data_IF_403246051348
#
_entry.id   IF_403246051348
#
_cell.length_a   1.000
_cell.length_b   1.000
_cell.length_c   1.000
_cell.angle_alpha   90.00
_cell.angle_beta   90.00
_cell.angle_gamma   90.00
#
_symmetry.space_group_name_H-M   'P 1'
#
loop_
_entity.id
_entity.type
_entity.pdbx_description
1 polymer ?
#
# COMPACT_ATOMS: atom_id res chain seq x y z
N UNK A 1 2.88 -8.22 -20.46
CA UNK A 1 1.83 -9.63 -20.98
C UNK A 1 1.59 -10.01 -22.21
N UNK A 2 1.93 -11.42 -22.99
CA UNK A 2 1.56 -12.04 -23.74
C UNK A 2 0.30 -10.73 -24.51
N UNK A 3 0.44 -10.37 -25.41
CA UNK A 3 -0.64 -10.12 -25.96
C UNK A 3 -0.70 -10.02 -27.79
N UNK A 4 -1.72 -9.59 -28.42
CA UNK A 4 -2.04 -9.93 -29.56
C UNK A 4 -2.29 -8.68 -30.30
N UNK A 5 -2.45 -7.86 -29.75
CA UNK A 5 -2.98 -6.04 -30.27
C UNK A 5 -1.42 -5.42 -30.30
N UNK A 6 -0.04 -5.89 -30.19
CA UNK A 6 0.53 -4.92 -30.49
C UNK A 6 2.49 -6.09 -30.45
N UNK A 7 1.98 -7.03 -29.94
CA UNK A 7 3.03 -8.33 -30.82
C UNK A 7 2.77 -9.47 -31.26
N UNK A 8 3.60 -10.37 -31.20
CA UNK A 8 3.46 -11.21 -31.93
C UNK A 8 3.44 -13.08 -30.89
N UNK A 9 3.46 -12.19 -29.90
CA UNK A 9 3.53 -13.85 -28.69
C UNK A 9 1.75 -13.69 -27.75
N UNK A 10 1.50 -14.87 -28.55
CA UNK A 10 0.13 -15.60 -27.30
C UNK A 10 0.26 -15.95 -26.04
N UNK A 11 1.43 -16.49 -25.81
CA UNK A 11 2.01 -17.24 -24.82
C UNK A 11 3.47 -16.66 -24.23
N UNK A 12 3.66 -16.75 -22.91
CA UNK A 12 4.86 -16.49 -22.50
C UNK A 12 6.01 -18.04 -22.46
N UNK A 13 5.17 -19.39 -23.24
CA UNK A 13 5.91 -20.13 -24.12
C UNK A 13 6.75 -19.95 -25.20
N UNK A 14 6.36 -18.82 -26.20
CA UNK A 14 6.55 -18.40 -27.16
C UNK A 14 7.60 -17.25 -26.90
N UNK A 15 8.18 -17.21 -25.67
CA UNK A 15 9.14 -15.90 -25.89
C UNK A 15 10.78 -16.45 -26.36
N UNK A 16 11.59 -15.99 -26.90
CA UNK A 16 12.67 -16.54 -27.28
C UNK A 16 13.80 -16.53 -25.98
N UNK A 17 14.51 -17.48 -26.00
CA UNK A 17 15.93 -18.03 -25.09
C UNK A 17 16.28 -17.32 -24.41
N UNK A 18 16.97 -15.79 -25.45
CA UNK A 18 17.39 -14.74 -24.30
C UNK A 18 16.92 -13.90 -23.32
N UNK A 19 15.66 -13.77 -23.90
CA UNK A 19 14.25 -13.02 -22.83
C UNK A 19 13.89 -13.80 -21.71
N UNK A 20 13.87 -14.99 -21.70
CA UNK A 20 13.87 -16.25 -20.59
C UNK A 20 15.64 -16.27 -19.50
N UNK A 21 16.29 -16.09 -20.44
CA UNK A 21 18.11 -16.06 -19.78
C UNK A 21 17.95 -14.84 -18.95
N UNK A 22 18.05 -13.78 -19.87
CA UNK A 22 17.67 -12.47 -19.11
C UNK A 22 16.89 -12.39 -17.81
N UNK A 23 15.32 -12.63 -18.14
CA UNK A 23 14.59 -12.45 -16.95
C UNK A 23 15.15 -13.60 -15.80
N UNK A 24 15.33 -14.23 -16.05
CA UNK A 24 16.27 -15.62 -15.42
C UNK A 24 17.52 -14.72 -14.22
N UNK A 25 18.62 -14.44 -14.84
CA UNK A 25 19.54 -13.96 -14.74
C UNK A 25 19.39 -12.39 -13.95
N UNK A 26 18.23 -11.33 -14.14
CA UNK A 26 17.91 -10.31 -13.74
C UNK A 26 16.31 -10.21 -12.83
N UNK A 27 15.90 -10.83 -11.97
CA UNK A 27 14.92 -10.96 -11.74
C UNK A 27 14.63 -9.56 -10.61
N UNK A 28 15.57 -8.59 -10.26
CA UNK A 28 15.47 -7.32 -9.71
C UNK A 28 15.53 -6.12 -10.57
N UNK A 29 14.52 -5.10 -10.26
CA UNK A 29 14.62 -3.71 -11.21
C UNK A 29 15.73 -2.81 -9.92
N UNK A 30 16.31 -2.36 -11.01
CA UNK A 30 17.52 -1.22 -10.08
C UNK A 30 17.20 -0.13 -9.87
N UNK A 31 15.48 0.52 -10.49
CA UNK A 31 14.41 1.58 -9.33
C UNK A 31 14.00 1.08 -8.18
N UNK A 32 14.00 1.99 -7.38
CA UNK A 32 13.21 1.58 -6.39
C UNK A 32 11.82 2.08 -6.29
N UNK A 33 10.46 1.05 -5.84
CA UNK A 33 9.45 1.85 -5.45
C UNK A 33 9.44 2.93 -4.91
N UNK A 34 8.50 4.25 -5.04
CA UNK A 34 9.03 5.24 -3.70
C UNK A 34 7.42 5.17 -3.74
N UNK A 35 6.78 5.40 -2.00
CA UNK A 35 5.46 5.77 -1.54
C UNK A 35 5.11 7.30 -2.51
N UNK A 36 3.77 7.40 -2.26
CA UNK A 36 3.36 8.30 -2.63
C UNK A 36 3.71 9.68 -1.68
N UNK A 37 4.23 10.89 -2.26
CA UNK A 37 4.20 12.12 -1.20
C UNK A 37 5.45 11.78 -0.68
N UNK A 38 6.43 10.59 -1.44
CA UNK A 38 7.76 10.79 -0.90
C UNK A 38 7.96 10.10 0.56
N UNK A 39 7.12 9.77 1.47
CA UNK A 39 7.13 9.66 2.72
C UNK A 39 5.94 8.87 3.91
N UNK A 40 5.85 8.00 4.31
CA UNK A 40 4.78 7.42 5.04
C UNK A 40 3.52 7.79 4.73
N UNK A 41 1.95 7.42 5.19
CA UNK A 41 0.82 8.34 5.50
C UNK A 41 0.51 8.52 6.72
N UNK A 42 1.18 7.13 7.47
CA UNK A 42 0.83 7.53 9.03
C UNK A 42 2.37 6.41 9.97
N UNK A 43 2.45 7.26 10.71
CA UNK A 43 3.31 7.22 11.57
C UNK A 43 3.67 7.22 13.04
N UNK A 44 4.04 6.33 13.80
CA UNK A 44 3.91 5.98 15.48
C UNK A 44 5.65 5.60 15.53
N UNK A 45 6.48 6.32 16.67
CA UNK A 45 7.22 5.73 16.71
C UNK A 45 7.41 5.80 18.04
N UNK A 46 8.21 4.83 19.00
CA UNK A 46 8.72 5.30 20.62
C UNK A 46 7.20 4.23 21.47
N UNK A 47 6.64 3.57 20.49
CA UNK A 47 5.23 2.60 21.28
C UNK A 47 6.02 1.25 21.24
N UNK A 48 5.51 0.50 22.11
CA UNK A 48 5.58 -0.90 22.80
C UNK A 48 5.42 -1.59 21.86
N UNK A 49 4.60 -1.31 20.54
CA UNK A 49 3.41 -2.79 19.65
C UNK A 49 4.43 -2.20 18.59
N UNK A 50 3.95 -3.30 17.46
CA UNK A 50 4.19 -2.90 15.93
C UNK A 50 2.94 -3.22 14.86
N UNK A 51 2.65 -2.43 13.86
CA UNK A 51 1.68 -2.95 12.73
C UNK A 51 2.07 -3.97 12.66
N UNK A 52 0.75 -4.79 12.04
CA UNK A 52 0.52 -6.03 12.07
C UNK A 52 0.05 -6.26 10.79
N UNK A 53 -1.43 -5.92 10.64
CA UNK A 53 -2.25 -5.95 9.70
C UNK A 53 -2.80 -4.88 9.41
N UNK A 54 -3.50 -4.51 8.34
CA UNK A 54 -3.99 -2.80 7.80
C UNK A 54 -5.66 -3.67 6.72
N UNK A 55 -6.55 -2.82 7.16
CA UNK A 55 -8.05 -2.73 6.19
C UNK A 55 -8.41 -1.47 5.90
N UNK A 56 -8.73 -0.97 4.56
CA UNK A 56 -8.92 0.66 4.59
C UNK A 56 -10.61 0.43 4.45
N UNK A 57 -11.54 1.42 4.77
CA UNK A 57 -13.12 1.57 4.46
C UNK A 57 -12.92 3.19 3.87
N UNK A 58 -13.90 3.01 2.51
CA UNK A 58 -13.90 3.99 1.56
C UNK A 58 -15.30 4.68 2.49
N UNK A 59 -15.34 6.18 3.23
CA UNK A 59 -16.71 6.28 4.06
C UNK A 59 -17.33 7.76 3.30
N UNK A 60 -17.86 7.87 3.08
CA UNK A 60 -18.99 8.88 2.47
C UNK A 60 -19.26 9.48 4.07
N UNK A 61 -19.00 11.15 3.68
CA UNK A 61 -19.38 11.84 5.17
C UNK A 61 -20.14 13.23 4.58
N UNK A 62 -20.22 14.12 5.38
CA UNK A 62 -20.93 15.37 4.91
C UNK A 62 -20.31 16.05 4.09
N UNK A 63 -18.44 16.32 4.37
CA UNK A 63 -17.67 17.01 3.45
C UNK A 63 -17.29 16.57 2.25
N UNK A 64 -17.30 15.28 2.06
CA UNK A 64 -16.54 14.29 1.25
C UNK A 64 -16.57 13.07 1.59
N UNK A 65 -15.64 12.11 0.74
CA UNK A 65 -15.13 10.92 0.76
C UNK A 65 -13.66 10.60 1.65
N UNK A 66 -13.77 9.87 2.65
CA UNK A 66 -12.57 9.48 2.91
C UNK A 66 -12.26 8.25 3.29
N UNK A 67 -11.19 7.36 3.06
CA UNK A 67 -9.73 6.66 3.49
C UNK A 67 -10.41 5.94 5.10
N UNK A 68 -10.54 5.17 5.58
CA UNK A 68 -10.45 4.88 7.28
C UNK A 68 -9.74 3.83 7.22
N UNK A 69 -8.82 4.12 8.15
CA UNK A 69 -7.66 2.70 8.08
C UNK A 69 -7.80 2.24 9.45
N UNK A 70 -7.99 1.04 9.42
CA UNK A 70 -8.27 0.63 10.90
C UNK A 70 -6.97 -0.76 10.52
N UNK A 71 -5.91 -0.42 11.69
CA UNK A 71 -4.46 -0.92 11.85
C UNK A 71 -4.58 -1.52 13.10
N UNK A 72 -4.06 -3.57 12.51
CA UNK A 72 -3.93 -3.85 14.06
C UNK A 72 -2.56 -3.93 14.55
N UNK A 73 -2.38 -4.24 15.90
CA UNK A 73 -1.59 -4.50 16.59
C UNK A 73 -0.92 -5.90 16.84
N UNK A 74 0.42 -6.11 16.86
CA UNK A 74 0.58 -7.01 17.79
C UNK A 74 0.37 -7.49 19.69
N UNK A 75 0.12 -6.33 19.85
CA UNK A 75 -0.52 -6.34 21.14
C UNK A 75 -1.83 -6.49 21.39
N UNK A 76 -2.68 -6.25 20.16
CA UNK A 76 -4.63 -6.87 20.50
C UNK A 76 -5.23 -5.71 20.01
N UNK A 77 -4.12 -4.57 19.81
CA UNK A 77 -5.17 -3.47 19.43
C UNK A 77 -5.58 -3.21 18.66
N UNK A 78 -6.67 -1.80 18.44
CA UNK A 78 -6.88 -1.37 16.85
C UNK A 78 -7.08 -0.02 16.57
N UNK A 79 -6.21 0.75 15.65
CA UNK A 79 -6.07 2.07 15.56
C UNK A 79 -6.97 2.10 14.87
N UNK A 80 -7.84 3.17 14.63
CA UNK A 80 -8.70 3.52 13.74
C UNK A 80 -8.24 5.18 12.87
N UNK A 81 -7.42 5.50 11.58
CA UNK A 81 -7.15 6.48 11.14
C UNK A 81 -7.39 7.01 10.31
N UNK A 82 -7.57 8.59 9.95
CA UNK A 82 -7.94 9.01 8.96
C UNK A 82 -6.84 9.75 7.85
N UNK A 83 -6.81 10.08 6.47
CA UNK A 83 -6.08 10.68 5.84
C UNK A 83 -7.30 11.71 5.46
N UNK A 84 -6.79 12.98 5.80
CA UNK A 84 -7.48 14.40 5.37
C UNK A 84 -6.71 15.01 4.52
N UNK A 85 -7.31 15.22 3.01
CA UNK A 85 -6.57 15.84 2.21
C UNK A 85 -6.72 16.94 2.55
N UNK A 86 -4.92 18.14 3.19
CA UNK A 86 -4.96 19.28 3.47
C UNK A 86 -4.07 19.89 1.92
N UNK A 87 -5.26 20.56 1.25
CA UNK A 87 -4.87 21.27 -0.14
C UNK A 87 -3.58 20.61 -1.54
N UNK A 88 -3.25 21.02 -1.77
CA UNK A 88 -2.65 20.52 -3.17
C UNK A 88 -1.83 19.65 -3.28
N UNK A 89 -1.09 19.46 -1.68
CA UNK A 89 0.33 18.07 -1.69
C UNK A 89 0.22 17.61 -0.38
N UNK A 90 -0.39 17.92 0.72
CA UNK A 90 -0.25 17.01 1.93
C UNK A 90 -1.37 16.58 2.30
N UNK A 91 -1.26 15.15 3.00
CA UNK A 91 -2.63 14.63 3.55
C UNK A 91 -2.28 14.69 5.05
N UNK A 92 -3.04 15.11 6.36
CA UNK A 92 -3.00 15.35 7.28
C UNK A 92 -3.58 13.94 7.90
N UNK A 93 -2.70 13.22 8.47
CA UNK A 93 -3.32 11.79 9.11
C UNK A 93 -3.88 12.57 10.75
N UNK A 94 -5.09 11.53 11.17
CA UNK A 94 -5.42 11.66 12.82
C UNK A 94 -5.90 10.54 12.61
N UNK A 95 -5.49 10.19 14.04
CA UNK A 95 -5.80 9.00 15.28
C UNK A 95 -7.04 8.90 15.34
N UNK A 96 -8.04 8.83 15.28
CA UNK A 96 -9.58 8.98 15.89
C UNK A 96 -9.34 7.57 17.18
N UNK A 97 -9.34 6.28 17.82
CA UNK A 97 -9.23 6.24 18.06
C UNK A 97 -8.37 4.99 17.76
N UNK A 98 -8.04 3.97 19.03
CA UNK A 98 -7.11 3.11 19.91
C UNK A 98 -8.07 1.84 20.70
N UNK A 99 -8.56 1.09 20.09
CA UNK A 99 -9.33 -0.05 21.21
C UNK A 99 -8.52 -1.10 21.11
N UNK A 100 -8.49 -1.72 22.12
CA UNK A 100 -8.04 -3.01 22.82
C UNK A 100 -9.32 -4.22 22.89
N UNK A 101 -8.71 -5.13 21.87
CA UNK A 101 -9.85 -5.83 21.25
C UNK A 101 -9.80 -7.58 21.65
N UNK A 102 -8.55 -7.40 22.42
CA UNK A 102 -8.14 -8.62 23.23
C UNK A 102 -7.56 -8.41 24.59
N UNK A 103 -8.28 -9.28 25.12
CA UNK A 103 -7.40 -9.37 26.77
C UNK A 103 -6.21 -10.52 26.98
#
# INVERSE_FOLDING_TARGET
>A
CPSKTFGSFESTKGFPDNVIQFARHHPLMFNPVTPLGGRPLFLRTGIPYTFTQITVDRVNAADGHYDVMFIGTDVGSVLKVISVPKGSWSNTELLLEELQVFK
#
